data_IF_930024233336
#
_entry.id   IF_930024233336
#
_cell.length_a   1.000
_cell.length_b   1.000
_cell.length_c   1.000
_cell.angle_alpha   90.00
_cell.angle_beta   90.00
_cell.angle_gamma   90.00
#
_symmetry.space_group_name_H-M   'P 1'
#
loop_
_entity.id
_entity.type
_entity.pdbx_description
1 polymer ?
#
# COMPACT_ATOMS: atom_id res chain seq x y z
N UNK A 1 9.52 8.20 31.55
CA UNK A 1 8.13 8.16 31.60
C UNK A 1 6.90 7.17 32.69
N UNK A 2 6.03 7.40 33.04
CA UNK A 2 5.99 6.40 33.84
C UNK A 2 5.30 4.91 33.25
N UNK A 3 5.13 3.87 33.90
CA UNK A 3 4.96 2.78 33.77
C UNK A 3 3.38 2.72 32.81
N UNK A 4 2.67 2.93 33.73
CA UNK A 4 1.22 3.32 33.57
C UNK A 4 0.83 4.13 32.13
N UNK A 5 1.44 5.05 32.13
CA UNK A 5 1.99 6.07 30.36
C UNK A 5 2.64 5.18 29.16
N UNK A 6 3.63 4.29 29.77
CA UNK A 6 4.26 3.06 29.15
C UNK A 6 3.07 2.33 28.52
N UNK A 7 2.41 1.51 29.47
CA UNK A 7 1.62 1.12 29.02
C UNK A 7 -0.07 1.13 28.22
N UNK A 8 -0.79 2.50 28.44
CA UNK A 8 -1.43 3.24 27.66
C UNK A 8 -0.70 3.51 26.05
N UNK A 9 0.81 4.31 26.06
CA UNK A 9 0.91 4.36 24.76
C UNK A 9 0.72 3.04 23.88
N UNK A 10 1.66 1.97 24.62
CA UNK A 10 1.80 0.45 23.97
C UNK A 10 0.18 0.07 23.72
N UNK A 11 -0.81 0.31 24.39
CA UNK A 11 -2.16 -0.16 23.71
C UNK A 11 -2.79 0.57 22.92
N UNK A 12 -2.40 1.86 22.72
CA UNK A 12 -2.46 2.50 21.15
C UNK A 12 -2.26 2.17 20.52
N UNK A 13 -0.80 1.86 20.32
CA UNK A 13 0.06 1.86 19.13
C UNK A 13 -0.77 0.09 18.55
N UNK A 14 -0.53 -0.77 19.26
CA UNK A 14 -1.15 -2.24 19.33
C UNK A 14 -2.27 -2.16 18.04
N UNK A 15 -3.73 -0.83 18.95
CA UNK A 15 -4.60 -0.55 18.10
C UNK A 15 -4.35 -0.63 16.93
N UNK A 16 -3.64 0.94 16.77
CA UNK A 16 -3.30 1.49 15.12
C UNK A 16 -2.65 0.06 14.43
N UNK A 17 -1.76 -0.43 14.78
CA UNK A 17 -1.02 -1.40 13.96
C UNK A 17 -1.56 -2.43 13.70
N UNK A 18 -2.58 -3.00 14.63
CA UNK A 18 -3.92 -4.08 14.31
C UNK A 18 -4.83 -3.65 13.06
N UNK A 19 -5.55 -2.55 13.39
CA UNK A 19 -6.23 -1.93 12.22
C UNK A 19 -5.49 -1.61 10.89
N UNK A 20 -4.32 -1.25 10.91
CA UNK A 20 -3.73 -1.06 9.69
C UNK A 20 -3.32 -2.82 9.24
N UNK A 21 -3.05 -3.79 9.93
CA UNK A 21 -2.75 -4.85 9.16
C UNK A 21 -3.67 -5.82 8.71
N UNK A 22 -5.51 -5.59 9.21
CA UNK A 22 -6.32 -5.71 8.92
C UNK A 22 -6.93 -5.15 7.68
N UNK A 23 -6.45 -3.97 7.45
CA UNK A 23 -7.04 -3.15 5.99
C UNK A 23 -6.20 -3.79 5.15
N UNK A 24 -4.78 -3.54 5.35
CA UNK A 24 -3.33 -3.89 4.29
C UNK A 24 -3.88 -5.34 3.87
N UNK A 25 -4.23 -6.65 4.83
CA UNK A 25 -4.50 -8.06 4.69
C UNK A 25 -5.86 -8.11 3.43
N UNK A 26 -7.00 -7.21 3.53
CA UNK A 26 -8.31 -7.30 3.01
C UNK A 26 -7.81 -6.91 1.99
N UNK A 27 -6.89 -5.57 1.56
CA UNK A 27 -6.61 -5.12 0.63
C UNK A 27 -5.97 -5.93 -0.64
N UNK A 28 -4.87 -6.61 0.24
CA UNK A 28 -4.07 -7.83 -0.62
C UNK A 28 -4.11 -8.85 -0.81
N UNK A 29 -5.43 -9.61 -0.09
CA UNK A 29 -6.13 -11.06 -0.15
C UNK A 29 -5.09 -11.85 0.51
N UNK A 30 -3.89 -11.12 1.45
CA UNK A 30 -3.17 -12.24 2.64
C UNK A 30 -3.39 -12.10 3.70
N UNK A 31 -2.20 -13.29 4.32
CA UNK A 31 -2.44 -13.46 5.72
C UNK A 31 -2.15 -12.26 6.55
N UNK A 32 -2.74 -12.03 7.52
CA UNK A 32 -2.16 -11.28 8.40
C UNK A 32 -0.26 -11.29 8.82
N UNK A 33 0.03 -12.84 9.23
CA UNK A 33 1.11 -13.14 9.59
C UNK A 33 1.83 -13.24 8.60
N UNK A 34 1.83 -13.24 7.29
CA UNK A 34 2.65 -12.97 5.91
C UNK A 34 2.78 -11.13 6.01
N UNK A 35 1.83 -10.50 6.26
CA UNK A 35 2.19 -8.95 6.07
C UNK A 35 3.17 -8.66 7.01
N UNK A 36 2.77 -9.43 8.27
CA UNK A 36 3.68 -8.70 9.22
C UNK A 36 5.27 -9.28 9.50
N UNK A 37 5.15 -10.33 8.78
CA UNK A 37 6.35 -10.96 8.92
C UNK A 37 7.93 -10.38 7.55
N UNK A 38 6.31 -10.14 6.62
CA UNK A 38 6.98 -9.22 5.44
C UNK A 38 8.05 -7.79 6.04
N UNK A 39 6.96 -6.86 7.00
CA UNK A 39 7.29 -5.85 6.99
C UNK A 39 8.36 -6.07 8.06
N UNK A 40 8.47 -7.28 9.22
CA UNK A 40 9.26 -7.24 10.05
C UNK A 40 11.17 -7.88 9.49
N UNK A 41 11.13 -8.16 8.48
CA UNK A 41 12.17 -8.23 7.15
C UNK A 41 12.71 -7.21 6.91
N UNK A 42 12.49 -6.06 7.06
CA UNK A 42 12.63 -4.76 6.99
C UNK A 42 13.24 -4.48 4.87
N UNK A 43 12.02 -4.85 4.08
CA UNK A 43 12.14 -5.11 2.90
C UNK A 43 12.13 -3.66 2.41
N UNK A 44 13.36 -3.53 1.55
CA UNK A 44 13.64 -1.82 0.91
C UNK A 44 13.68 -2.23 -0.58
N UNK A 45 13.57 -3.61 -0.80
CA UNK A 45 13.97 -3.79 -2.79
C UNK A 45 12.45 -3.51 -3.31
N UNK A 46 12.13 -2.74 -4.29
CA UNK A 46 10.58 -2.59 -4.57
C UNK A 46 10.32 -3.66 -5.56
N UNK A 47 11.33 -4.91 -5.90
CA UNK A 47 11.27 -5.63 -6.77
C UNK A 47 10.66 -6.68 -6.18
N UNK A 48 10.61 -7.30 -4.57
CA UNK A 48 10.64 -7.91 -3.51
C UNK A 48 8.64 -7.40 -3.80
N UNK A 49 8.25 -6.15 -3.10
CA UNK A 49 7.06 -5.30 -2.83
C UNK A 49 6.42 -6.16 -3.95
N UNK A 50 6.81 -6.30 -5.18
CA UNK A 50 5.72 -6.72 -6.51
C UNK A 50 5.78 -8.35 -5.99
N UNK A 51 6.87 -8.96 -6.31
CA UNK A 51 6.88 -10.37 -6.20
C UNK A 51 6.19 -10.77 -4.92
N UNK A 52 6.00 -10.20 -3.86
CA UNK A 52 4.89 -10.24 -2.36
C UNK A 52 3.45 -9.69 -3.04
N UNK A 53 3.21 -9.01 -4.29
CA UNK A 53 1.82 -8.81 -4.32
C UNK A 53 1.74 -7.45 -3.33
N UNK A 54 2.40 -6.77 -3.36
CA UNK A 54 2.04 -5.20 -2.22
C UNK A 54 1.91 -4.42 -3.29
N UNK A 55 2.74 -4.61 -4.40
CA UNK A 55 2.13 -3.63 -5.58
C UNK A 55 2.19 -4.28 -6.67
N UNK A 56 1.42 -3.40 -7.58
CA UNK A 56 1.12 -4.38 -8.98
C UNK A 56 2.01 -4.34 -9.96
N UNK A 57 2.51 -2.57 -10.21
CA UNK A 57 3.87 -2.95 -11.24
C UNK A 57 4.64 -1.66 -10.69
N UNK A 58 5.82 -2.04 -11.50
CA UNK A 58 6.82 -0.49 -11.24
C UNK A 58 7.27 -0.24 -12.75
N UNK A 59 6.39 0.58 -12.78
CA UNK A 59 5.95 1.65 -14.13
C UNK A 59 6.22 2.86 -13.74
N UNK A 60 6.64 3.57 -14.93
CA UNK A 60 6.58 5.50 -14.86
C UNK A 60 5.13 5.99 -15.36
N UNK A 61 5.37 7.26 -14.66
CA UNK A 61 3.88 7.95 -14.50
C UNK A 61 3.44 7.91 -16.40
N UNK A 62 4.19 7.97 -16.94
CA UNK A 62 3.36 8.12 -17.81
C UNK A 62 3.00 6.96 -18.84
N UNK A 63 3.84 5.68 -18.48
CA UNK A 63 3.23 4.10 -18.47
C UNK A 63 1.69 4.08 -17.99
N UNK A 64 1.60 4.87 -16.74
CA UNK A 64 0.52 4.73 -15.31
C UNK A 64 -0.56 4.96 -16.30
N UNK A 65 -0.62 6.34 -16.82
CA UNK A 65 -1.46 6.98 -17.41
C UNK A 65 -1.99 6.34 -18.99
N UNK A 66 -0.67 5.43 -19.84
CA UNK A 66 -0.76 4.82 -21.03
C UNK A 66 -1.81 3.35 -20.56
N UNK A 67 -1.56 2.63 -19.19
CA UNK A 67 -2.29 1.83 -19.07
C UNK A 67 -3.62 1.85 -18.73
N UNK A 68 -3.97 3.38 -17.81
CA UNK A 68 -5.27 3.71 -17.50
C UNK A 68 -6.55 4.39 -18.79
N UNK A 69 -5.58 4.67 -20.01
CA UNK A 69 -6.12 5.22 -21.48
C UNK A 69 -7.04 3.49 -21.78
N UNK A 70 -6.19 2.36 -21.86
CA UNK A 70 -6.13 1.14 -22.18
C UNK A 70 -7.51 0.97 -21.50
N UNK A 71 -7.49 0.60 -20.25
CA UNK A 71 -8.48 0.35 -19.68
C UNK A 71 -9.51 0.88 -19.60
N UNK A 72 -9.87 2.35 -20.21
CA UNK A 72 -10.91 3.60 -20.08
C UNK A 72 -11.35 3.03 -21.65
N UNK A 73 -10.66 2.36 -22.85
CA UNK A 73 -11.12 2.70 -24.21
C UNK A 73 -10.84 3.89 -24.64
N UNK A 74 -9.83 4.79 -24.12
CA UNK A 74 -9.94 6.36 -24.52
C UNK A 74 -8.76 6.55 -25.61
N UNK A 75 -8.62 7.22 -26.58
CA UNK A 75 -7.43 7.37 -27.91
C UNK A 75 -6.08 7.23 -27.06
N UNK A 76 -4.92 7.28 -27.38
CA UNK A 76 -3.76 7.26 -27.37
C UNK A 76 -3.11 8.73 -27.18
N UNK A 77 -3.90 9.46 -28.46
CA UNK A 77 -4.23 11.08 -28.12
C UNK A 77 -4.95 11.96 -27.42
N UNK A 78 -5.88 11.07 -26.90
CA UNK A 78 -6.89 12.12 -26.13
C UNK A 78 -6.06 12.06 -24.52
N UNK A 79 -6.67 13.22 -24.12
CA UNK A 79 -5.97 13.44 -22.11
C UNK A 79 -6.97 12.80 -21.86
N UNK A 80 -6.31 12.25 -20.83
CA UNK A 80 -7.26 11.69 -19.37
C UNK A 80 -7.66 13.11 -18.93
N UNK A 81 -9.36 13.28 -18.45
CA UNK A 81 -9.86 13.91 -17.25
C UNK A 81 -9.52 13.73 -16.29
N UNK A 82 -8.13 14.76 -15.91
CA UNK A 82 -8.01 14.75 -14.88
C UNK A 82 -8.84 16.22 -13.59
N UNK A 83 -9.14 15.78 -12.40
CA UNK A 83 -9.28 16.48 -11.24
C UNK A 83 -8.62 16.44 -10.45
N UNK A 84 -7.89 18.17 -10.36
CA UNK A 84 -7.11 18.64 -9.62
C UNK A 84 -8.20 19.25 -8.33
N UNK A 85 -7.29 19.07 -6.95
CA UNK A 85 -7.78 20.21 -5.65
C UNK A 85 -7.15 20.76 -5.70
N UNK A 86 -7.85 21.93 -6.04
CA UNK A 86 -7.12 23.40 -4.95
C UNK A 86 -7.02 23.48 -3.77
#
# INVERSE_FOLDING_TARGET
MSDENCEMLTALLDTIYTNWLDKVSSAKGKGREDIENFINEGVYEVDKLKEEGLISNVIYDDEVTAMLKERLGVKAEEKLPTVDYR
#
